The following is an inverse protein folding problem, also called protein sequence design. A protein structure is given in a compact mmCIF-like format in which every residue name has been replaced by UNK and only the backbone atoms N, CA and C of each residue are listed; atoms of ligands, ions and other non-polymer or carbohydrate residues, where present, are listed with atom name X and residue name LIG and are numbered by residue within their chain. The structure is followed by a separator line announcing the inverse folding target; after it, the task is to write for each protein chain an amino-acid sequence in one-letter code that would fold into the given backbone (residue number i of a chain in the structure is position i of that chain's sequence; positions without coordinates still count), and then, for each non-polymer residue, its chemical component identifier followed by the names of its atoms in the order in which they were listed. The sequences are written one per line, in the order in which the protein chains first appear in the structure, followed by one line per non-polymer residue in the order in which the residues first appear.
data_IF_038738507599
#
_entry.id   IF_038738507599
#
_cell.length_a   1.000
_cell.length_b   1.000
_cell.length_c   1.000
_cell.angle_alpha   90.00
_cell.angle_beta   90.00
_cell.angle_gamma   90.00
#
_symmetry.space_group_name_H-M   'P 1'
#
loop_
_entity.id
_entity.type
_entity.pdbx_description
1 polymer ?
#
# COMPACT_ATOMS: atom_id res chain seq x y z
N UNK A 1 -6.46 4.81 1.60
CA UNK A 1 -7.10 5.58 0.54
C UNK A 1 -9.02 5.46 0.21
N UNK A 2 -9.26 3.93 0.18
CA UNK A 2 -10.89 3.85 -0.08
C UNK A 2 -11.74 4.77 1.05
N UNK A 3 -11.10 4.43 2.04
CA UNK A 3 -12.40 5.19 3.22
C UNK A 3 -12.17 6.39 2.90
N UNK A 4 -10.93 7.11 2.89
CA UNK A 4 -10.77 8.90 3.14
C UNK A 4 -11.87 9.30 1.57
N UNK A 5 -12.01 8.49 0.50
CA UNK A 5 -12.46 9.04 -1.09
C UNK A 5 -14.21 8.56 -0.28
N UNK A 6 -14.50 7.73 0.52
CA UNK A 6 -15.45 7.12 0.47
C UNK A 6 -16.38 8.19 1.80
N UNK A 7 -15.58 8.57 2.89
CA UNK A 7 -16.11 8.97 4.13
C UNK A 7 -16.87 10.90 3.14
N UNK A 8 -16.34 11.48 2.79
CA UNK A 8 -17.19 12.50 2.37
C UNK A 8 -18.76 12.60 1.80
N UNK A 9 -18.97 10.78 1.16
CA UNK A 9 -19.82 10.61 0.23
C UNK A 9 -20.85 10.22 1.12
N UNK A 10 -20.67 9.97 2.63
CA UNK A 10 -21.78 9.55 4.12
C UNK A 10 -21.54 11.17 4.62
N UNK A 11 -20.89 11.99 4.76
CA UNK A 11 -21.18 13.44 5.28
C UNK A 11 -19.78 13.03 6.53
N UNK A 12 -19.09 12.10 6.52
CA UNK A 12 -17.66 12.20 7.25
C UNK A 12 -16.86 13.12 6.66
N UNK A 13 -16.01 13.98 7.76
CA UNK A 13 -15.27 14.57 7.30
C UNK A 13 -13.59 13.98 7.33
N UNK A 14 -13.17 13.16 6.33
CA UNK A 14 -12.20 12.30 6.19
C UNK A 14 -10.24 13.22 7.45
N UNK A 15 -10.32 14.58 7.44
CA UNK A 15 -9.16 15.06 7.84
C UNK A 15 -9.75 15.40 9.66
N UNK A 16 -10.57 15.00 9.81
CA UNK A 16 -11.11 15.13 11.41
C UNK A 16 -9.77 14.02 11.79
N UNK A 17 -9.01 14.53 13.33
CA UNK A 17 -8.02 13.41 13.71
C UNK A 17 -8.72 11.97 14.51
N UNK A 18 -10.14 12.30 14.99
CA UNK A 18 -10.80 11.27 15.25
C UNK A 18 -10.72 9.97 13.96
N UNK A 19 -11.13 10.14 12.87
CA UNK A 19 -11.28 9.64 11.73
C UNK A 19 -10.01 9.25 11.28
N UNK A 20 -8.92 9.82 11.64
CA UNK A 20 -7.72 9.62 10.62
C UNK A 20 -7.07 8.61 12.09
N UNK A 21 -7.30 8.43 13.11
CA UNK A 21 -6.56 8.28 14.39
C UNK A 21 -7.31 6.40 14.55
N UNK A 22 -8.37 6.44 13.89
CA UNK A 22 -9.18 4.65 13.82
C UNK A 22 -9.01 4.35 12.59
N UNK A 23 -8.74 4.79 11.57
CA UNK A 23 -8.26 4.98 10.18
C UNK A 23 -6.65 4.41 10.53
N UNK A 24 -5.80 4.66 11.26
CA UNK A 24 -4.62 4.49 11.18
C UNK A 24 -4.54 2.99 11.89
N UNK A 25 -5.16 3.20 13.44
CA UNK A 25 -5.54 1.63 13.94
C UNK A 25 -5.46 0.47 13.19
N UNK A 26 -7.09 0.55 12.83
CA UNK A 26 -7.74 -0.70 11.79
C UNK A 26 -6.98 -0.45 10.57
N UNK A 27 -6.03 0.04 10.15
CA UNK A 27 -5.46 -0.59 8.62
C UNK A 27 -4.25 -1.19 8.91
N UNK A 28 -3.21 -0.60 10.56
CA UNK A 28 -2.36 -1.03 10.95
C UNK A 28 -2.86 -2.65 11.69
N UNK A 29 -4.02 -2.79 11.86
CA UNK A 29 -4.41 -4.35 12.73
C UNK A 29 -4.67 -5.09 11.63
N UNK A 30 -5.46 -4.10 10.82
CA UNK A 30 -5.71 -5.44 9.59
C UNK A 30 -4.81 -6.03 8.73
N UNK A 31 -3.61 -5.08 8.39
CA UNK A 31 -2.77 -5.46 7.48
C UNK A 31 -1.95 -6.44 7.64
N UNK A 32 -2.22 -6.90 8.79
CA UNK A 32 -1.30 -8.46 9.65
C UNK A 32 -2.09 -9.82 9.25
N UNK A 33 -3.77 -9.13 9.22
CA UNK A 33 -4.69 -10.44 8.72
C UNK A 33 -4.85 -10.74 7.25
N UNK A 34 -4.18 -10.28 6.97
CA UNK A 34 -4.34 -9.68 4.91
C UNK A 34 -3.39 -10.42 4.54
N UNK A 35 -1.83 -10.74 5.52
CA UNK A 35 -1.12 -11.10 4.94
C UNK A 35 -1.12 -12.51 4.51
N UNK A 36 -1.08 -13.59 3.30
CA UNK A 36 -1.42 -14.85 2.35
C UNK A 36 -2.26 -15.07 1.83
N UNK A 37 -3.41 -13.79 2.08
CA UNK A 37 -5.05 -13.95 1.18
C UNK A 37 -5.13 -13.84 -0.30
N UNK A 38 -5.33 -14.59 -1.02
CA UNK A 38 -5.47 -14.12 -2.27
C UNK A 38 -6.46 -13.08 -2.62
N UNK A 39 -6.06 -11.90 -3.27
CA UNK A 39 -6.81 -10.87 -3.80
C UNK A 39 -6.62 -9.51 -2.96
N UNK A 40 -5.51 -9.62 -2.12
CA UNK A 40 -5.63 -9.09 -0.89
C UNK A 40 -5.96 -7.33 -0.58
N UNK A 41 -5.75 -6.84 -1.83
CA UNK A 41 -6.34 -5.43 -2.09
C UNK A 41 -8.08 -5.36 -1.71
N UNK A 42 -8.08 -6.34 -2.30
CA UNK A 42 -10.17 -6.07 -2.24
C UNK A 42 -10.52 -6.58 -0.72
N UNK A 43 -9.76 -7.52 -0.20
CA UNK A 43 -10.13 -7.75 1.25
C UNK A 43 -9.95 -7.03 2.11
N UNK A 44 -8.75 -6.39 2.13
CA UNK A 44 -7.98 -4.90 2.92
C UNK A 44 -8.96 -4.35 2.82
N UNK A 45 -9.57 -4.03 1.70
CA UNK A 45 -11.19 -2.70 1.69
C UNK A 45 -11.98 -3.02 2.12
N UNK A 46 -12.72 -4.26 2.00
CA UNK A 46 -14.15 -4.84 2.75
C UNK A 46 -13.38 -4.37 4.16
N UNK A 47 -12.66 -5.20 5.09
CA UNK A 47 -11.94 -5.68 6.42
C UNK A 47 -12.21 -4.08 6.89
N UNK A 48 -11.36 -2.86 6.00
CA UNK A 48 -11.41 -1.77 6.48
C UNK A 48 -12.96 -0.86 6.40
N UNK A 49 -13.12 -0.89 5.29
CA UNK A 49 -14.91 -0.34 5.47
C UNK A 49 -15.81 -0.58 6.35
N UNK A 50 -15.59 -2.37 6.22
CA UNK A 50 -16.72 -3.03 7.49
C UNK A 50 -16.33 -2.30 9.27
N UNK A 51 -15.04 -2.75 9.19
CA UNK A 51 -14.77 -1.85 10.38
C UNK A 51 -14.91 -0.75 11.21
N UNK A 52 -14.83 0.15 10.05
CA UNK A 52 -15.24 1.69 9.97
C UNK A 52 -16.33 2.17 10.16
N UNK A 53 -17.42 1.30 10.28
CA UNK A 53 -18.76 1.66 9.98
C UNK A 53 -19.75 2.00 8.56
N UNK A 54 -18.72 1.78 7.40
CA UNK A 54 -18.58 2.27 5.96
C UNK A 54 -19.30 1.89 5.04
N UNK A 55 -19.94 1.90 4.40
CA UNK A 55 -20.70 1.09 3.18
C UNK A 55 -19.64 0.61 2.29
N UNK A 56 -19.66 -0.60 2.49
CA UNK A 56 -19.07 -1.99 1.67
C UNK A 56 -19.49 -1.91 -0.13
N UNK A 57 -20.73 -1.75 0.11
CA UNK A 57 -21.08 -1.57 -1.80
C UNK A 57 -20.29 -0.24 -2.25
N UNK A 58 -19.41 0.58 -1.75
CA UNK A 58 -18.99 1.94 -2.34
C UNK A 58 -17.28 1.03 -2.89
N UNK A 59 -17.26 0.27 -2.51
CA UNK A 59 -16.14 -0.06 -2.82
C UNK A 59 -16.14 -1.37 -4.46
N UNK A 60 -17.18 -0.95 -4.61
CA UNK A 60 -17.74 -1.89 -5.69
C UNK A 60 -17.71 -0.64 -7.14
N UNK A 61 -18.23 0.92 -6.21
CA UNK A 61 -18.29 1.90 -7.27
C UNK A 61 -16.82 1.94 -7.61
N UNK A 62 -16.04 1.95 -6.87
CA UNK A 62 -14.63 2.36 -6.92
C UNK A 62 -13.72 1.32 -7.87
N UNK A 63 -13.89 0.13 -8.16
CA UNK A 63 -13.46 -0.94 -8.70
C UNK A 63 -12.85 -0.78 -9.91
N UNK A 64 -13.82 0.37 -10.68
CA UNK A 64 -13.54 1.17 -12.44
C UNK A 64 -12.10 1.31 -12.19
N UNK A 65 -11.90 2.00 -11.16
CA UNK A 65 -10.21 3.27 -10.79
C UNK A 65 -9.60 2.14 -10.01
N UNK A 66 -10.09 1.17 -9.63
CA UNK A 66 -8.71 0.41 -9.37
C UNK A 66 -7.68 -0.28 -9.99
N UNK A 67 -7.46 -0.57 -11.21
CA UNK A 67 -6.16 -0.85 -11.63
C UNK A 67 -5.36 0.67 -11.75
N UNK A 68 -5.77 1.74 -11.83
CA UNK A 68 -5.13 3.33 -11.75
C UNK A 68 -4.31 2.72 -10.53
N UNK A 69 -5.14 2.87 -9.38
CA UNK A 69 -4.47 2.82 -7.79
C UNK A 69 -3.37 1.45 -7.77
N UNK A 70 -3.85 0.59 -7.63
CA UNK A 70 -3.03 -0.41 -7.81
C UNK A 70 -1.86 -0.26 -8.41
N UNK A 71 -1.77 0.51 -9.37
CA UNK A 71 -0.10 0.06 -10.18
C UNK A 71 0.13 1.82 -9.54
N UNK A 72 -0.27 2.65 -8.65
CA UNK A 72 0.31 3.33 -7.49
C UNK A 72 1.03 2.66 -6.16
N UNK A 73 -0.12 1.82 -5.72
CA UNK A 73 0.44 0.85 -4.19
C UNK A 73 1.36 0.30 -5.05
N UNK A 74 2.10 -0.66 -6.10
CA UNK A 74 2.46 -1.37 -6.44
C UNK A 74 4.01 -0.89 -6.72
N UNK A 75 4.32 0.55 -7.21
CA UNK A 75 4.89 0.93 -7.35
C UNK A 75 5.41 1.83 -6.12
N UNK A 76 4.96 1.94 -5.39
CA UNK A 76 5.34 2.21 -4.25
C UNK A 76 6.02 1.50 -2.87
N UNK A 77 5.43 -0.01 -3.30
CA UNK A 77 5.63 -1.12 -2.13
C UNK A 77 6.67 -1.52 -2.85
N UNK A 78 7.54 -1.51 -4.17
CA UNK A 78 8.35 -1.79 -5.11
C UNK A 78 9.27 -0.79 -4.20
N UNK A 79 8.96 -0.11 -4.63
CA UNK A 79 10.29 1.30 -4.38
C UNK A 79 10.64 1.60 -2.81
N UNK A 80 9.66 0.93 -1.49
CA UNK A 80 9.73 0.76 -0.28
C UNK A 80 10.65 -0.16 -0.56
N UNK A 81 10.58 -1.59 -1.05
CA UNK A 81 11.51 -2.47 -0.97
C UNK A 81 13.03 -2.67 -1.26
N UNK A 82 13.03 -1.71 -2.34
CA UNK A 82 14.39 -1.80 -2.61
C UNK A 82 15.01 -0.41 -1.65
N UNK A 83 14.20 0.33 -1.08
CA UNK A 83 14.99 1.42 0.10
C UNK A 83 15.41 0.26 1.21
N UNK A 84 14.19 -0.20 1.52
CA UNK A 84 14.43 -0.74 2.79
C UNK A 84 15.93 -2.23 2.67
N UNK A 85 15.88 -2.56 1.43
CA UNK A 85 16.78 -4.01 1.56
C UNK A 85 18.12 -3.30 1.18
N UNK A 86 18.34 -1.79 0.60
CA UNK A 86 19.75 -1.17 0.84
C UNK A 86 20.00 -0.75 2.11
N UNK A 87 19.13 0.04 3.09
CA UNK A 87 19.19 0.31 4.37
C UNK A 87 19.42 -0.86 5.17
N UNK A 88 18.69 -2.04 4.84
CA UNK A 88 18.98 -3.05 6.16
C UNK A 88 20.49 -3.66 5.46
N UNK A 89 21.05 -3.94 4.07
CA UNK A 89 22.15 -4.02 3.89
C UNK A 89 23.48 -3.42 4.82
N UNK A 90 23.34 -1.89 4.46
CA UNK A 90 24.05 -0.84 5.18
C UNK A 90 24.06 -1.22 6.88
N UNK A 91 23.09 -1.48 7.13
CA UNK A 91 23.37 -1.48 8.82
C UNK A 91 23.61 -2.73 8.92
N UNK A 92 23.57 -3.70 8.39
CA UNK A 92 24.20 -4.86 8.35
C UNK A 92 25.66 -4.82 7.97
N UNK A 93 25.95 -4.05 7.25
CA UNK A 93 27.74 -4.38 6.94
C UNK A 93 27.69 -5.11 5.60
N UNK A 94 26.50 -5.47 4.76
CA UNK A 94 26.36 -6.46 3.89
C UNK A 94 26.45 -5.81 2.23
N UNK A 95 26.30 -3.94 2.82
CA UNK A 95 26.32 -3.69 1.06
C UNK A 95 27.78 -3.41 0.69
N UNK A 96 27.40 -4.00 -1.22
CA UNK A 96 28.84 -3.71 -1.76
C UNK A 96 28.56 -1.70 -2.30
N UNK A 97 29.37 -1.10 -1.93
CA UNK A 97 29.56 -0.09 -2.35
C UNK A 97 29.90 0.35 -3.97
N UNK A 98 30.85 -0.95 -4.58
CA UNK A 98 30.83 -0.77 -5.43
C UNK A 98 29.80 -1.15 -6.49
N UNK A 99 29.24 -2.00 -6.33
CA UNK A 99 28.53 -2.11 -7.20
C UNK A 99 26.77 -1.64 -6.97
N UNK A 100 26.93 -0.71 -6.07
CA UNK A 100 25.90 0.43 -5.67
C UNK A 100 26.04 1.42 -6.27
N UNK A 101 27.59 1.49 -6.80
CA UNK A 101 28.08 2.94 -7.18
C UNK A 101 27.87 3.39 -8.81
N UNK A 102 28.29 1.34 -9.39
CA UNK A 102 28.38 1.41 -10.49
C UNK A 102 27.31 1.39 -11.37
N UNK A 103 27.20 2.48 -12.62
CA UNK A 103 26.25 2.84 -13.25
C UNK A 103 25.70 1.95 -14.21
N UNK A 104 26.57 0.77 -14.25
CA UNK A 104 26.43 -0.05 -15.32
C UNK A 104 26.09 -1.01 -14.90
N UNK A 105 26.08 -1.40 -13.67
CA UNK A 105 25.57 -2.40 -12.71
C UNK A 105 23.81 -3.00 -12.60
N UNK A 106 23.31 -2.11 -13.35
CA UNK A 106 22.09 -2.97 -14.03
C UNK A 106 21.53 -3.57 -15.10
N UNK A 107 21.06 -4.93 -14.18
CA UNK A 107 21.05 -5.94 -15.85
C UNK A 107 20.41 -5.00 -16.83
N UNK A 108 21.14 -5.39 -18.32
CA UNK A 108 21.03 -5.27 -19.28
C UNK A 108 19.92 -6.27 -19.40
N UNK A 109 18.56 -5.91 -19.48
CA UNK A 109 16.89 -6.58 -20.02
C UNK A 109 17.51 -7.81 -21.21
N UNK A 110 17.61 -8.42 -20.85
CA UNK A 110 17.85 -10.08 -22.11
C UNK A 110 16.70 -9.49 -23.07
N UNK A 111 17.05 -8.90 -24.28
CA UNK A 111 16.43 -8.86 -25.29
C UNK A 111 16.07 -9.83 -25.90
N UNK A 112 14.47 -10.34 -25.69
CA UNK A 112 13.93 -11.48 -26.45
C UNK A 112 13.21 -10.94 -27.09
#
# INVERSE_FOLDING_TARGET
MLAVMIAPSVGIDPFTPGFLIQLVLIIGISSFGVAGVGGGATFAALIVLSSMGLPVALAGLLISIEPLIDMGRTALNVNGSMLTGTLSSRILKKLNWNTFNDKTAVEHESTL
#
